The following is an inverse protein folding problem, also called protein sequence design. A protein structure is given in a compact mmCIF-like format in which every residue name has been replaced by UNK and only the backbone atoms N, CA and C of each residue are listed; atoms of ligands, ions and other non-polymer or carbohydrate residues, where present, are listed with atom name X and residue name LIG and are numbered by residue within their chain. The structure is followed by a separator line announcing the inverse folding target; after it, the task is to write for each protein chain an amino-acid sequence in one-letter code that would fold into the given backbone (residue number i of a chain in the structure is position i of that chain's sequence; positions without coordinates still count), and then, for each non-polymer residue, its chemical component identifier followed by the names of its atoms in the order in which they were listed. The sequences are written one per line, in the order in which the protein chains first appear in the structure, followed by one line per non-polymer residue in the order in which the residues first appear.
data_IF_531944255245
#
_entry.id   IF_531944255245
#
_cell.length_a   1.000
_cell.length_b   1.000
_cell.length_c   1.000
_cell.angle_alpha   90.00
_cell.angle_beta   90.00
_cell.angle_gamma   90.00
#
_symmetry.space_group_name_H-M   'P 1'
#
loop_
_entity.id
_entity.type
_entity.pdbx_description
1 polymer ?
#
# COMPACT_ATOMS: atom_id res chain seq x y z
N UNK A 1 -9.90 43.95 -24.68
CA UNK A 1 -9.55 42.99 -25.59
C UNK A 1 -8.76 41.30 -25.27
N UNK A 2 -7.43 42.21 -24.81
CA UNK A 2 -6.59 41.11 -24.50
C UNK A 2 -6.74 40.49 -22.89
N UNK A 3 -7.29 41.21 -22.13
CA UNK A 3 -7.67 40.92 -20.85
C UNK A 3 -8.38 39.41 -20.56
N UNK A 4 -9.16 39.04 -21.14
CA UNK A 4 -10.36 38.38 -21.24
C UNK A 4 -10.30 36.87 -21.96
N UNK A 5 -8.76 36.97 -22.66
CA UNK A 5 -8.19 35.96 -23.28
C UNK A 5 -6.94 35.52 -22.36
N UNK A 6 -6.55 36.61 -21.57
CA UNK A 6 -5.41 35.92 -20.48
C UNK A 6 -5.94 35.19 -19.06
N UNK A 7 -7.27 35.77 -19.00
CA UNK A 7 -7.98 34.76 -18.00
C UNK A 7 -8.15 33.01 -18.36
N UNK A 8 -8.65 32.89 -19.96
CA UNK A 8 -9.05 31.66 -20.39
C UNK A 8 -7.75 30.90 -20.40
N UNK A 9 -6.46 31.70 -20.77
CA UNK A 9 -5.23 30.88 -20.79
C UNK A 9 -4.84 30.36 -19.27
N UNK A 10 -5.03 30.87 -17.83
CA UNK A 10 -4.69 30.88 -16.53
C UNK A 10 -5.59 29.99 -16.29
N UNK A 11 -6.73 29.60 -16.62
CA UNK A 11 -8.15 28.79 -16.64
C UNK A 11 -7.57 27.11 -16.85
N UNK A 12 -6.82 27.77 -18.62
CA UNK A 12 -6.81 26.12 -18.95
C UNK A 12 -5.71 25.74 -18.44
N UNK A 13 -4.38 26.38 -17.53
CA UNK A 13 -3.11 26.26 -17.24
C UNK A 13 -3.61 25.92 -15.75
N UNK A 14 -4.30 25.88 -14.91
CA UNK A 14 -4.80 25.90 -13.84
C UNK A 14 -5.58 24.60 -13.91
N UNK A 15 -6.51 24.13 -15.03
CA UNK A 15 -7.25 22.75 -15.00
C UNK A 15 -6.27 21.69 -15.45
N UNK A 16 -4.92 21.82 -16.34
CA UNK A 16 -3.77 20.93 -16.44
C UNK A 16 -3.51 20.53 -15.36
N UNK A 17 -3.30 21.48 -14.33
CA UNK A 17 -2.08 20.65 -13.18
C UNK A 17 -3.06 19.90 -12.10
N UNK A 18 -4.49 20.16 -12.09
CA UNK A 18 -5.21 19.76 -11.23
C UNK A 18 -5.20 17.91 -11.87
N UNK A 19 -5.12 17.12 -13.25
CA UNK A 19 -5.19 15.96 -13.49
C UNK A 19 -3.84 15.08 -13.42
N UNK A 20 -3.23 15.23 -12.46
CA UNK A 20 -2.20 14.62 -12.44
C UNK A 20 -2.30 14.08 -10.86
N UNK A 21 -3.70 13.25 -10.60
CA UNK A 21 -3.43 11.96 -9.54
C UNK A 21 -2.85 10.74 -10.05
N UNK A 22 -1.73 10.52 -10.57
CA UNK A 22 -1.46 9.21 -10.79
C UNK A 22 -1.59 7.63 -9.88
N UNK A 23 -3.06 7.44 -9.79
CA UNK A 23 -3.56 6.11 -9.38
C UNK A 23 -2.36 5.82 -9.10
N UNK A 24 -1.50 5.03 -7.71
CA UNK A 24 -0.02 4.43 -7.85
C UNK A 24 -0.56 2.08 -8.09
N UNK A 25 -1.60 2.52 -7.73
CA UNK A 25 -2.72 1.32 -7.47
C UNK A 25 -4.37 1.21 -8.43
N UNK A 26 -4.14 0.41 -9.14
CA UNK A 26 -5.64 0.05 -9.55
C UNK A 26 -6.20 -0.84 -8.66
N UNK A 27 -7.75 -0.61 -8.43
CA UNK A 27 -8.87 -1.40 -8.08
C UNK A 27 -8.70 -2.93 -7.78
N UNK A 28 -7.65 -3.45 -8.45
CA UNK A 28 -7.70 -4.92 -8.56
C UNK A 28 -6.68 -5.51 -7.69
N UNK A 29 -6.97 -7.01 -7.53
CA UNK A 29 -6.28 -7.48 -6.48
C UNK A 29 -4.49 -7.81 -7.22
N UNK A 30 -4.22 -7.91 -8.61
CA UNK A 30 -3.12 -8.21 -9.25
C UNK A 30 -2.19 -7.23 -8.75
N UNK A 31 -2.86 -6.22 -9.24
CA UNK A 31 -2.09 -4.45 -8.18
C UNK A 31 -1.86 -4.26 -6.69
N UNK A 32 -2.64 -4.86 -6.49
CA UNK A 32 -2.49 -5.19 -4.62
C UNK A 32 -0.78 -5.87 -4.21
N UNK A 33 -1.46 -6.94 -4.53
CA UNK A 33 -0.25 -8.23 -4.90
C UNK A 33 1.31 -7.30 -4.88
N UNK A 34 1.53 -6.53 -6.08
CA UNK A 34 3.00 -6.05 -6.00
C UNK A 34 3.36 -5.36 -5.14
N UNK A 35 2.49 -5.02 -3.99
CA UNK A 35 2.90 -3.97 -3.01
C UNK A 35 4.26 -4.80 -1.88
N UNK A 36 5.49 -3.46 -2.04
CA UNK A 36 6.33 -4.28 -1.12
C UNK A 36 5.84 -4.41 0.68
N UNK A 37 6.72 -5.64 1.07
CA UNK A 37 6.79 -6.09 2.39
C UNK A 37 6.64 -4.50 2.90
N UNK A 38 5.43 -4.62 4.30
CA UNK A 38 5.32 -3.91 5.31
C UNK A 38 6.73 -3.82 5.86
N UNK A 39 7.26 -2.29 5.54
CA UNK A 39 8.77 -1.99 6.37
C UNK A 39 8.90 -2.70 7.90
N UNK A 40 7.75 -2.29 8.67
CA UNK A 40 8.24 -2.25 10.29
C UNK A 40 7.83 -3.64 10.23
N UNK A 41 7.07 -4.78 9.56
CA UNK A 41 7.02 -5.86 10.14
C UNK A 41 8.48 -6.73 9.91
N UNK A 42 9.11 -6.72 8.34
CA UNK A 42 9.94 -6.58 7.64
C UNK A 42 11.41 -6.58 8.67
N UNK A 43 10.94 -5.44 9.54
CA UNK A 43 12.06 -5.17 10.37
C UNK A 43 12.05 -6.09 11.93
N UNK A 44 10.91 -6.03 12.36
CA UNK A 44 10.48 -6.48 13.43
C UNK A 44 10.94 -8.05 13.53
N UNK A 45 10.60 -8.89 12.44
CA UNK A 45 10.86 -10.33 11.99
C UNK A 45 12.10 -10.66 11.14
N UNK A 46 12.18 -10.19 9.96
CA UNK A 46 13.32 -10.85 8.98
C UNK A 46 14.44 -9.90 9.14
N UNK A 47 13.95 -8.54 9.44
CA UNK A 47 15.41 -7.55 9.39
C UNK A 47 16.71 -8.06 9.94
N UNK A 48 17.52 -7.03 9.89
CA UNK A 48 18.78 -6.97 9.91
C UNK A 48 18.98 -7.50 11.72
N UNK A 49 17.96 -6.57 12.56
CA UNK A 49 18.26 -6.77 13.91
C UNK A 49 16.42 -6.90 14.25
N UNK A 50 16.37 -8.00 14.23
CA UNK A 50 14.97 -8.25 14.97
C UNK A 50 14.51 -8.45 15.97
N UNK A 51 13.19 -7.64 16.42
CA UNK A 51 12.71 -8.01 18.12
C UNK A 51 12.82 -9.41 18.17
N UNK A 52 12.87 -9.92 19.66
CA UNK A 52 13.28 -11.61 19.83
C UNK A 52 11.92 -11.72 20.08
N UNK A 53 10.85 -10.43 20.52
CA UNK A 53 9.84 -11.25 21.00
C UNK A 53 8.93 -11.37 19.71
N UNK A 54 9.07 -10.84 18.83
CA UNK A 54 8.17 -10.81 17.62
C UNK A 54 8.63 -12.46 17.06
N UNK A 55 10.15 -12.71 16.69
CA UNK A 55 10.23 -14.16 16.02
C UNK A 55 10.23 -15.11 17.44
N UNK A 56 10.17 -15.14 18.40
CA UNK A 56 9.55 -15.86 19.32
C UNK A 56 8.24 -16.31 19.40
N UNK A 57 6.99 -15.22 18.77
CA UNK A 57 5.77 -15.14 18.47
C UNK A 57 5.88 -16.34 17.24
N UNK A 58 6.31 -15.63 16.15
CA UNK A 58 6.18 -16.39 14.79
C UNK A 58 6.69 -17.74 15.18
N UNK A 59 7.48 -18.29 15.50
CA UNK A 59 8.53 -19.38 15.88
C UNK A 59 7.25 -20.06 16.77
N UNK A 60 6.43 -19.98 17.10
CA UNK A 60 5.54 -20.18 18.21
C UNK A 60 4.26 -20.52 17.26
N UNK A 61 3.81 -19.23 17.00
CA UNK A 61 2.38 -19.58 16.26
C UNK A 61 2.57 -19.92 14.65
N UNK A 62 3.65 -20.03 13.69
CA UNK A 62 3.70 -20.33 12.29
C UNK A 62 4.66 -21.17 11.77
N UNK A 63 4.41 -21.71 10.87
CA UNK A 63 5.48 -22.93 10.65
C UNK A 63 7.03 -21.99 10.47
N UNK A 64 7.88 -22.67 10.63
CA UNK A 64 9.37 -22.43 9.78
C UNK A 64 9.58 -21.68 8.22
N UNK A 65 8.69 -22.13 7.23
CA UNK A 65 8.77 -21.67 6.22
C UNK A 65 7.79 -20.74 5.87
N UNK A 66 7.43 -19.82 6.69
CA UNK A 66 6.16 -19.03 6.52
C UNK A 66 6.47 -17.44 6.02
N UNK A 67 5.82 -17.24 5.43
CA UNK A 67 6.23 -15.94 4.61
C UNK A 67 4.59 -14.78 4.42
N UNK A 68 5.28 -13.49 4.60
CA UNK A 68 4.22 -12.36 4.71
C UNK A 68 2.56 -12.76 3.62
N UNK A 69 2.72 -13.33 2.65
CA UNK A 69 2.14 -13.62 1.76
C UNK A 69 0.93 -14.42 2.32
N UNK A 70 1.21 -16.12 3.26
CA UNK A 70 0.18 -16.89 3.42
C UNK A 70 -0.56 -16.60 4.44
N UNK A 71 -0.40 -14.81 5.11
CA UNK A 71 -0.97 -14.22 5.85
C UNK A 71 -2.63 -13.67 5.05
N UNK A 72 -2.01 -13.92 4.32
CA UNK A 72 -3.75 -13.13 2.80
C UNK A 72 -4.54 -14.62 2.94
N UNK A 73 -3.87 -15.61 2.78
CA UNK A 73 -4.85 -16.75 2.48
C UNK A 73 -5.55 -17.02 3.76
N UNK A 74 -5.45 -16.66 4.77
CA UNK A 74 -5.90 -16.97 6.21
C UNK A 74 -6.93 -15.44 6.46
N UNK A 75 -6.65 -14.74 5.83
CA UNK A 75 -7.88 -13.58 6.30
C UNK A 75 -9.27 -13.89 5.43
N UNK A 76 -9.93 -14.18 6.47
CA UNK A 76 -11.07 -14.48 5.99
C UNK A 76 -12.33 -13.34 6.21
N UNK A 77 -11.96 -12.54 7.10
CA UNK A 77 -13.09 -11.44 7.38
C UNK A 77 -14.19 -11.30 8.14
N UNK A 78 -14.65 -12.73 8.54
CA UNK A 78 -15.93 -12.97 8.68
C UNK A 78 -16.75 -12.37 9.92
N UNK A 79 -16.38 -11.52 10.41
CA UNK A 79 -16.63 -10.26 11.45
C UNK A 79 -17.19 -9.15 10.62
N UNK A 80 -16.82 -9.03 9.53
CA UNK A 80 -17.21 -7.55 8.48
C UNK A 80 -18.42 -7.59 8.21
N UNK A 81 -19.35 -6.54 8.89
CA UNK A 81 -20.72 -6.35 8.73
C UNK A 81 -21.71 -6.59 9.21
N UNK A 82 -21.53 -7.69 10.37
CA UNK A 82 -22.42 -8.14 11.24
C UNK A 82 -22.39 -6.87 12.61
#
# INVERSE_FOLDING_TARGET
MYSFLAWIFIDLIFCSLIIFTKQQYTPDWSSLDKRPLPTWMWWAWKGNNPNPDTVAFMNKNYPPDWTYADFAEQFHAELYGN
#
